data_IF_316549166314
#
_entry.id   IF_316549166314
#
_cell.length_a   1.000
_cell.length_b   1.000
_cell.length_c   1.000
_cell.angle_alpha   90.00
_cell.angle_beta   90.00
_cell.angle_gamma   90.00
#
_symmetry.space_group_name_H-M   'P 1'
#
loop_
_entity.id
_entity.type
_entity.pdbx_description
1 polymer ?
#
# COMPACT_ATOMS: atom_id res chain seq x y z
N UNK A 1 -9.87 17.37 27.58
CA UNK A 1 -9.75 17.42 26.07
C UNK A 1 -8.89 18.18 25.69
N UNK A 2 -7.87 17.20 25.02
CA UNK A 2 -6.53 17.26 24.55
C UNK A 2 -6.47 17.85 23.47
N UNK A 3 -6.69 19.00 23.39
CA UNK A 3 -6.22 20.23 22.19
C UNK A 3 -4.78 20.16 21.13
N UNK A 4 -4.79 19.68 20.31
CA UNK A 4 -3.54 19.38 19.19
C UNK A 4 -3.52 20.71 18.84
N UNK A 5 -2.25 21.65 19.06
CA UNK A 5 -2.30 23.00 18.41
C UNK A 5 -2.34 22.71 16.63
N UNK A 6 -1.62 22.25 16.18
CA UNK A 6 -1.44 21.96 14.23
C UNK A 6 -3.01 21.44 13.87
N UNK A 7 -3.58 20.60 15.03
CA UNK A 7 -4.98 20.35 14.28
C UNK A 7 -5.48 21.12 12.86
N UNK A 8 -5.65 22.12 12.94
CA UNK A 8 -6.69 23.14 11.95
C UNK A 8 -5.56 23.48 10.59
N UNK A 9 -4.45 22.67 10.78
CA UNK A 9 -3.05 22.81 9.80
C UNK A 9 -3.79 21.54 8.86
N UNK A 10 -3.95 20.27 9.75
CA UNK A 10 -3.76 18.89 8.93
C UNK A 10 -5.10 18.38 8.58
N UNK A 11 -6.05 19.28 9.00
CA UNK A 11 -7.48 18.76 8.85
C UNK A 11 -8.38 20.25 8.66
N UNK A 12 -8.43 20.66 7.69
CA UNK A 12 -8.69 21.87 7.17
C UNK A 12 -11.14 21.41 7.01
N UNK A 13 -11.32 22.66 7.55
CA UNK A 13 -12.83 22.53 7.26
C UNK A 13 -13.00 22.84 6.03
N UNK A 14 -12.98 22.12 4.90
CA UNK A 14 -12.97 22.13 3.29
C UNK A 14 -14.52 21.15 3.37
N UNK A 15 -15.16 20.16 4.06
CA UNK A 15 -16.19 19.51 4.24
C UNK A 15 -17.74 20.53 3.67
N UNK A 16 -18.44 20.25 2.52
CA UNK A 16 -19.44 21.07 2.09
C UNK A 16 -20.44 19.60 2.37
N UNK A 17 -21.84 20.09 3.52
CA UNK A 17 -22.64 18.44 3.61
C UNK A 17 -23.42 18.76 2.33
N UNK A 18 -23.89 18.16 1.68
CA UNK A 18 -24.89 17.74 0.42
C UNK A 18 -26.38 17.75 1.28
N UNK A 19 -27.32 17.88 0.10
CA UNK A 19 -28.56 17.96 0.08
C UNK A 19 -29.16 16.73 0.97
N UNK A 20 -28.48 15.41 -0.18
CA UNK A 20 -29.10 14.24 0.02
C UNK A 20 -28.19 13.35 0.63
N UNK A 21 -28.33 11.29 0.94
CA UNK A 21 -27.24 10.72 1.89
C UNK A 21 -26.31 10.81 1.26
N UNK A 22 -25.20 10.73 1.80
CA UNK A 22 -23.60 10.35 1.44
C UNK A 22 -23.84 8.94 0.54
N UNK A 23 -23.52 8.56 -0.55
CA UNK A 23 -23.45 7.04 -0.85
C UNK A 23 -21.85 7.00 -1.57
N UNK A 24 -21.27 5.58 -0.72
CA UNK A 24 -20.80 5.33 -0.29
C UNK A 24 -20.01 4.36 -1.85
N UNK A 25 -19.64 4.54 -2.68
CA UNK A 25 -19.25 3.09 -2.98
C UNK A 25 -17.45 2.69 -2.96
N UNK A 26 -16.59 1.36 -2.64
CA UNK A 26 -15.70 1.14 -2.18
C UNK A 26 -15.17 1.60 -3.45
N UNK A 27 -13.77 1.27 -3.51
CA UNK A 27 -12.61 1.80 -4.47
C UNK A 27 -12.37 0.11 -5.54
N UNK A 28 -12.80 0.22 -6.72
CA UNK A 28 -12.29 -0.91 -7.44
C UNK A 28 -10.57 -1.03 -7.52
N UNK A 29 -10.16 -2.44 -7.70
CA UNK A 29 -8.79 -3.39 -7.78
C UNK A 29 -7.77 -2.29 -8.36
N UNK A 30 -8.51 -1.76 -9.73
CA UNK A 30 -7.79 -0.90 -10.53
C UNK A 30 -7.61 0.82 -9.67
N UNK A 31 -8.78 1.32 -9.31
CA UNK A 31 -8.76 2.43 -8.48
C UNK A 31 -7.35 2.21 -7.37
N UNK A 32 -7.60 1.36 -6.35
CA UNK A 32 -6.69 0.88 -5.47
C UNK A 32 -5.33 0.73 -6.00
N UNK A 33 -4.75 0.14 -7.19
CA UNK A 33 -3.45 0.14 -8.01
C UNK A 33 -3.36 1.75 -8.34
N UNK A 34 -4.23 2.44 -8.56
CA UNK A 34 -3.36 3.90 -9.23
C UNK A 34 -3.36 4.97 -7.22
N UNK A 35 -3.98 4.80 -6.52
CA UNK A 35 -4.33 5.32 -5.47
C UNK A 35 -2.90 5.27 -4.33
N UNK A 36 -1.88 6.13 -4.38
CA UNK A 36 -0.48 5.95 -3.94
C UNK A 36 -1.05 5.48 -1.95
N UNK A 37 -0.24 4.70 -1.48
CA UNK A 37 -0.96 4.28 -0.60
C UNK A 37 0.47 4.48 0.34
N UNK A 38 1.76 4.65 -0.05
CA UNK A 38 3.54 4.94 0.95
C UNK A 38 3.55 6.31 1.39
N UNK A 39 3.17 6.22 2.83
CA UNK A 39 3.79 7.30 2.88
C UNK A 39 5.17 7.77 3.73
N UNK A 40 6.08 8.05 3.38
CA UNK A 40 7.90 8.13 3.71
C UNK A 40 7.67 8.39 5.58
N UNK A 41 8.32 7.64 5.99
CA UNK A 41 8.90 7.55 7.64
C UNK A 41 9.96 8.29 7.90
N UNK A 42 10.20 8.87 8.86
CA UNK A 42 11.51 8.94 9.55
C UNK A 42 12.72 8.99 8.92
N UNK A 43 12.91 7.35 8.62
CA UNK A 43 14.44 6.66 8.32
C UNK A 43 14.25 6.66 6.97
N UNK A 44 13.06 7.14 6.10
CA UNK A 44 13.10 7.51 4.46
C UNK A 44 13.10 8.85 4.45
N UNK A 45 12.80 9.98 5.62
CA UNK A 45 13.21 10.71 5.04
C UNK A 45 14.77 10.91 5.56
N UNK A 46 15.48 10.53 6.32
CA UNK A 46 16.46 10.69 6.58
C UNK A 46 17.80 9.72 5.60
N UNK A 47 17.32 9.13 4.74
CA UNK A 47 17.90 7.96 3.58
C UNK A 47 17.51 9.78 2.19
N UNK A 48 16.49 10.16 2.13
CA UNK A 48 16.59 11.27 0.65
C UNK A 48 17.59 12.00 1.41
N UNK A 49 17.13 13.01 2.34
CA UNK A 49 18.13 13.83 2.90
C UNK A 49 19.65 13.54 2.84
N UNK A 50 20.09 12.57 3.72
CA UNK A 50 21.48 12.72 3.99
C UNK A 50 22.58 11.66 2.77
N UNK A 51 21.41 10.65 2.46
CA UNK A 51 22.31 9.41 1.72
C UNK A 51 22.44 9.96 -0.13
N UNK A 52 21.08 10.28 -0.56
CA UNK A 52 20.94 10.74 -1.88
C UNK A 52 21.29 12.11 -2.10
N UNK A 53 20.77 13.36 -1.17
CA UNK A 53 21.51 14.41 -1.35
C UNK A 53 22.86 14.89 -1.30
N UNK A 54 23.24 14.60 0.08
CA UNK A 54 24.44 14.61 0.44
C UNK A 54 25.33 13.97 -0.09
N UNK A 55 25.29 12.22 0.02
CA UNK A 55 26.67 11.29 -0.62
C UNK A 55 26.41 11.67 -1.99
N UNK A 56 25.53 11.52 -2.89
CA UNK A 56 25.43 10.86 -4.26
C UNK A 56 24.90 12.36 -4.91
N UNK A 57 24.96 13.42 -4.26
CA UNK A 57 24.22 15.15 -4.97
C UNK A 57 22.86 14.67 -5.70
N UNK A 58 22.24 13.92 -5.84
CA UNK A 58 20.65 13.59 -6.11
C UNK A 58 19.74 14.40 -5.33
N UNK A 59 18.77 14.70 -6.22
CA UNK A 59 17.40 15.15 -5.60
C UNK A 59 16.68 14.68 -5.56
N UNK A 60 15.71 14.55 -5.00
CA UNK A 60 14.48 13.27 -5.17
C UNK A 60 13.35 14.08 -4.16
N UNK A 61 12.05 14.37 -4.98
CA UNK A 61 10.70 14.90 -4.58
C UNK A 61 10.25 13.54 -3.69
N UNK A 62 9.88 14.20 -2.35
CA UNK A 62 9.01 13.08 -1.31
C UNK A 62 7.68 12.27 -2.20
N UNK A 63 6.52 13.47 -2.79
CA UNK A 63 5.92 12.33 -3.74
C UNK A 63 7.03 11.05 -4.71
N UNK A 64 7.88 11.59 -5.16
CA UNK A 64 8.55 11.34 -6.11
C UNK A 64 9.06 9.81 -5.30
N UNK A 65 9.25 9.85 -4.32
CA UNK A 65 9.81 8.48 -3.65
C UNK A 65 8.97 7.84 -3.36
N UNK A 66 7.38 8.44 -2.60
CA UNK A 66 6.37 7.24 -2.17
C UNK A 66 6.26 6.72 -3.29
N UNK A 67 6.15 7.65 -4.57
CA UNK A 67 5.42 6.74 -5.82
C UNK A 67 6.33 5.60 -6.25
N UNK A 68 7.71 5.90 -6.06
CA UNK A 68 8.64 4.77 -6.08
C UNK A 68 8.36 3.52 -5.61
N UNK A 69 8.40 3.98 -4.35
CA UNK A 69 7.66 2.47 -3.26
C UNK A 69 6.97 1.85 -3.75
N UNK A 70 5.97 3.05 -3.54
CA UNK A 70 4.40 2.18 -3.64
C UNK A 70 4.73 1.34 -4.96
N UNK A 71 4.99 1.71 -5.82
CA UNK A 71 4.82 0.87 -6.97
C UNK A 71 5.55 -0.64 -7.01
N UNK A 72 6.89 -0.55 -6.41
CA UNK A 72 7.93 -1.75 -5.93
C UNK A 72 7.07 -2.37 -5.17
N UNK A 73 6.24 -1.91 -4.06
CA UNK A 73 5.48 -2.71 -3.37
C UNK A 73 4.17 -3.38 -4.05
N UNK A 74 3.82 -2.58 -4.81
CA UNK A 74 2.58 -3.37 -5.66
C UNK A 74 2.79 -4.40 -6.63
N UNK A 75 3.62 -4.20 -7.44
CA UNK A 75 4.00 -5.15 -8.01
C UNK A 75 5.01 -6.58 -7.26
N UNK A 76 5.35 -6.39 -6.60
CA UNK A 76 6.19 -7.50 -5.45
C UNK A 76 4.77 -8.40 -4.99
N UNK A 77 3.63 -7.48 -4.57
CA UNK A 77 2.56 -8.20 -4.36
C UNK A 77 1.84 -9.12 -5.21
N UNK A 78 1.28 -8.43 -5.85
CA UNK A 78 0.94 -8.85 -7.95
C UNK A 78 1.94 -10.24 -8.12
N UNK A 79 3.23 -10.47 -7.72
CA UNK A 79 4.22 -11.14 -8.27
C UNK A 79 4.13 -12.23 -7.11
N UNK A 80 3.98 -12.08 -6.07
CA UNK A 80 3.96 -13.12 -4.98
C UNK A 80 5.41 -12.72 -4.19
N UNK A 81 6.38 -12.13 -4.78
CA UNK A 81 7.82 -12.12 -4.67
C UNK A 81 7.97 -10.75 -4.43
N UNK A 82 9.63 -10.59 -4.10
CA UNK A 82 10.27 -8.92 -4.13
C UNK A 82 10.50 -8.99 -6.06
N UNK A 83 10.15 -8.35 -6.49
CA UNK A 83 9.63 -7.84 -7.98
C UNK A 83 11.35 -6.97 -8.40
N UNK A 84 11.82 -7.61 -9.57
CA UNK A 84 13.21 -6.77 -9.88
C UNK A 84 12.95 -5.65 -10.33
N UNK A 85 14.08 -4.56 -10.16
CA UNK A 85 14.52 -3.31 -10.33
C UNK A 85 13.49 -3.09 -12.11
N UNK A 86 13.66 -3.63 -12.78
CA UNK A 86 13.40 -3.58 -14.51
C UNK A 86 11.86 -3.11 -14.51
N UNK A 87 10.92 -2.97 -13.55
CA UNK A 87 9.50 -2.93 -13.31
C UNK A 87 9.62 -1.32 -12.90
N UNK A 88 10.73 -0.29 -12.45
CA UNK A 88 10.61 1.00 -12.25
C UNK A 88 11.11 1.54 -13.93
N UNK A 89 11.46 0.81 -14.94
CA UNK A 89 11.74 1.17 -16.57
C UNK A 89 10.54 1.96 -17.14
N UNK A 90 9.18 1.20 -16.60
CA UNK A 90 7.98 0.96 -17.54
C UNK A 90 7.32 2.50 -16.90
N UNK A 91 7.50 2.70 -16.04
CA UNK A 91 6.86 4.03 -14.67
C UNK A 91 7.54 5.19 -15.08
N UNK A 92 9.04 5.04 -15.27
CA UNK A 92 9.58 6.09 -16.20
C UNK A 92 9.64 7.62 -14.68
N UNK A 93 9.84 6.87 -13.38
CA UNK A 93 9.26 7.88 -12.41
C UNK A 93 10.51 9.10 -11.87
N UNK A 94 11.85 8.19 -12.24
CA UNK A 94 12.79 9.06 -12.05
C UNK A 94 13.95 8.80 -13.18
N UNK A 95 15.34 9.52 -12.40
CA UNK A 95 16.20 8.44 -13.50
C UNK A 95 17.19 7.87 -13.19
N UNK A 96 17.43 6.75 -14.10
CA UNK A 96 17.54 5.44 -13.56
C UNK A 96 18.77 5.32 -12.60
N UNK A 97 19.79 6.37 -12.19
CA UNK A 97 20.79 6.00 -11.18
C UNK A 97 19.66 6.72 -10.14
N UNK A 98 19.10 7.20 -9.72
CA UNK A 98 18.02 7.52 -8.83
C UNK A 98 17.20 6.51 -8.39
N UNK A 99 16.32 5.66 -9.58
CA UNK A 99 15.80 4.61 -8.96
C UNK A 99 16.95 3.64 -8.40
N UNK A 100 18.36 3.25 -9.02
CA UNK A 100 18.70 2.17 -8.60
C UNK A 100 19.25 2.21 -6.72
N UNK A 101 19.58 2.97 -6.53
CA UNK A 101 19.68 3.93 -4.88
C UNK A 101 18.28 3.76 -4.31
N UNK A 102 17.03 4.05 -4.79
CA UNK A 102 16.06 3.72 -3.85
C UNK A 102 15.64 2.66 -3.97
N UNK A 103 15.46 1.60 -4.90
CA UNK A 103 15.57 0.15 -5.17
C UNK A 103 16.22 -0.58 -3.77
N UNK A 104 17.78 -0.18 -4.41
CA UNK A 104 18.55 -0.44 -3.11
C UNK A 104 18.24 -0.63 -1.83
N UNK A 105 17.60 0.87 -1.59
CA UNK A 105 17.43 0.98 -0.41
C UNK A 105 15.91 0.04 -0.30
N UNK A 106 15.14 0.47 -0.74
CA UNK A 106 13.57 -0.35 -0.59
C UNK A 106 13.78 -2.18 -0.40
N UNK A 107 15.17 -2.63 -1.45
CA UNK A 107 15.06 -4.22 -0.88
C UNK A 107 16.24 -4.60 0.76
N UNK A 108 16.74 -3.29 1.17
CA UNK A 108 17.85 -3.70 2.45
C UNK A 108 16.28 -3.26 3.24
N UNK A 109 15.75 -2.48 3.62
CA UNK A 109 14.56 -2.26 4.28
C UNK A 109 13.28 -3.08 4.78
N UNK A 110 12.93 -3.69 3.25
CA UNK A 110 12.03 -4.68 2.91
C UNK A 110 12.76 -6.41 3.51
N UNK A 111 13.99 -6.22 3.47
CA UNK A 111 14.65 -7.66 3.91
C UNK A 111 15.15 -7.45 5.20
N UNK A 112 14.87 -6.22 6.07
CA UNK A 112 15.07 -5.98 7.41
C UNK A 112 13.69 -6.37 8.22
N UNK A 113 12.47 -5.79 7.31
CA UNK A 113 11.40 -6.19 8.20
C UNK A 113 10.92 -7.20 8.51
N UNK A 114 11.22 -8.07 7.05
CA UNK A 114 10.87 -9.11 6.87
C UNK A 114 9.61 -9.56 6.33
N UNK A 115 8.62 -8.07 5.90
CA UNK A 115 7.19 -8.28 5.30
C UNK A 115 6.76 -7.15 4.53
N UNK A 116 5.93 -6.99 3.41
CA UNK A 116 5.37 -5.81 3.09
C UNK A 116 5.85 -4.94 3.42
N UNK A 117 5.73 -3.43 3.31
CA UNK A 117 5.92 -2.11 3.79
C UNK A 117 4.87 -1.52 4.26
N UNK A 118 3.98 -1.61 2.61
CA UNK A 118 2.35 -1.76 3.06
C UNK A 118 1.07 -2.69 3.41
N UNK A 119 0.82 -2.11 4.50
CA UNK A 119 0.16 -3.03 5.76
C UNK A 119 -1.10 -3.99 4.93
N UNK A 120 -1.68 -3.36 3.61
CA UNK A 120 -2.77 -4.25 2.84
C UNK A 120 -1.90 -5.90 1.62
N UNK A 121 -0.22 -5.72 1.96
CA UNK A 121 0.04 -7.14 1.64
C UNK A 121 1.13 -7.53 2.37
N UNK A 122 0.87 -7.36 3.40
CA UNK A 122 1.27 -7.99 4.85
C UNK A 122 -0.01 -9.51 5.05
N UNK A 123 0.80 -10.68 5.16
CA UNK A 123 0.66 -11.68 5.47
C UNK A 123 -0.82 -11.86 6.02
N UNK A 124 -2.20 -12.48 6.14
CA UNK A 124 -2.58 -12.32 7.52
C UNK A 124 -2.62 -13.19 8.29
N UNK A 125 -2.48 -13.42 9.84
CA UNK A 125 -1.96 -13.86 10.88
C UNK A 125 -2.41 -15.26 10.69
N UNK A 126 -1.67 -16.23 11.20
CA UNK A 126 -2.10 -17.54 11.12
C UNK A 126 -3.52 -17.94 12.01
N UNK A 127 -3.97 -18.73 11.56
CA UNK A 127 -5.17 -19.35 12.61
C UNK A 127 -4.52 -19.88 13.79
N UNK A 128 -3.46 -20.75 13.70
CA UNK A 128 -3.08 -21.23 15.33
C UNK A 128 -2.28 -20.67 15.96
N UNK A 129 -1.61 -19.08 15.77
CA UNK A 129 -0.97 -17.77 16.20
C UNK A 129 -1.37 -17.81 17.88
N UNK A 130 -0.63 -18.05 18.85
CA UNK A 130 -1.30 -17.46 20.05
C UNK A 130 -1.25 -16.41 20.93
N UNK A 131 -0.62 -15.23 20.00
CA UNK A 131 0.17 -14.17 20.29
C UNK A 131 -1.30 -13.36 20.15
N UNK A 132 -1.20 -12.71 21.59
CA UNK A 132 -2.30 -11.86 22.13
C UNK A 132 -2.38 -10.71 20.85
N UNK A 133 -1.65 -10.26 20.53
CA UNK A 133 -1.09 -9.07 19.49
C UNK A 133 -2.12 -9.48 17.90
N UNK A 134 -2.21 -10.49 18.00
CA UNK A 134 -2.65 -11.64 16.67
C UNK A 134 -3.56 -10.83 16.29
N UNK A 135 -4.58 -10.61 15.80
CA UNK A 135 -5.81 -9.82 15.34
C UNK A 135 -6.52 -9.91 14.24
N UNK A 136 -7.77 -10.42 14.12
CA UNK A 136 -8.49 -10.52 12.66
C UNK A 136 -7.90 -11.43 11.64
N UNK A 137 -8.10 -12.45 11.98
CA UNK A 137 -6.85 -14.07 11.70
C UNK A 137 -8.46 -13.93 10.42
N UNK A 138 -8.15 -14.20 9.19
CA UNK A 138 -9.12 -14.87 8.39
C UNK A 138 -9.69 -16.45 9.23
N UNK A 139 -10.61 -16.36 9.46
CA UNK A 139 -11.47 -17.70 9.69
C UNK A 139 -12.33 -18.13 8.04
N UNK A 140 -11.96 -18.99 7.59
CA UNK A 140 -13.06 -19.82 6.91
C UNK A 140 -14.19 -19.66 7.65
N UNK A 141 -15.22 -19.38 6.93
CA UNK A 141 -16.44 -19.00 7.21
C UNK A 141 -17.09 -20.13 6.63
N UNK A 142 -17.68 -21.21 7.19
CA UNK A 142 -17.85 -22.67 6.48
C UNK A 142 -18.99 -22.57 5.64
N UNK A 143 -19.39 -21.31 4.80
CA UNK A 143 -20.09 -21.59 3.68
C UNK A 143 -20.11 -22.63 2.68
N UNK A 144 -20.34 -23.74 3.36
CA UNK A 144 -21.18 -24.88 3.25
C UNK A 144 -22.53 -24.42 2.24
N UNK A 145 -22.36 -23.39 1.23
CA UNK A 145 -23.42 -23.51 0.32
C UNK A 145 -23.87 -24.47 -0.72
N UNK A 146 -24.21 -25.08 -0.30
CA UNK A 146 -24.86 -26.82 -0.99
C UNK A 146 -24.85 -25.89 -2.31
N UNK A 147 -24.60 -26.78 -3.54
CA UNK A 147 -24.97 -26.18 -5.11
C UNK A 147 -26.43 -26.15 -5.43
N UNK A 148 -26.88 -24.97 -5.62
CA UNK A 148 -28.14 -25.28 -6.52
C UNK A 148 -28.32 -26.18 -7.38
N UNK A 149 -29.72 -26.95 -7.38
CA UNK A 149 -30.09 -27.44 -8.03
C UNK A 149 -29.86 -27.09 -9.42
N UNK A 150 -29.60 -28.65 -10.47
CA UNK A 150 -29.09 -27.77 -11.75
C UNK A 150 -30.15 -27.41 -12.61
N UNK A 151 -31.62 -27.14 -12.63
CA UNK A 151 -32.30 -26.53 -12.87
C UNK A 151 -32.48 -24.73 -12.45
N UNK A 152 -32.13 -24.50 -11.23
CA UNK A 152 -32.13 -23.30 -10.63
C UNK A 152 -30.83 -22.83 -11.25
N UNK A 153 -30.02 -23.25 -11.28
CA UNK A 153 -28.79 -22.69 -12.46
C UNK A 153 -29.00 -22.51 -13.61
N UNK A 154 -29.91 -22.73 -14.51
CA UNK A 154 -30.25 -22.04 -16.08
C UNK A 154 -31.36 -20.83 -15.99
N UNK A 155 -31.53 -20.70 -15.03
CA UNK A 155 -32.62 -19.50 -14.65
C UNK A 155 -31.23 -18.43 -13.85
N UNK A 156 -30.61 -18.65 -13.54
CA UNK A 156 -29.30 -17.51 -12.84
C UNK A 156 -28.55 -17.12 -14.09
N UNK A 157 -28.30 -17.62 -15.55
CA UNK A 157 -27.53 -17.04 -16.44
C UNK A 157 -28.51 -16.57 -17.52
N UNK A 158 -29.33 -15.97 -17.03
CA UNK A 158 -30.71 -15.64 -18.20
C UNK A 158 -31.07 -14.13 -17.41
#
# INVERSE_FOLDING_TARGET
ILTIDDYDKHVPRDYVRPQSYVRFKPLTEKEMDERLEYEMDEQDMEFVSKTLQQQFKLVLNEDKFEQIIDRLEKESAKLGKMCDQTVLEQYKLASAKLTNHVYEYWNKKRTKLGKALIRRFQPPTSINDTSPHSTFRPREKEEKRMRRTRMKDKDAHK
#
